data_IF_695040030915
#
_entry.id   IF_695040030915
#
_cell.length_a   1.000
_cell.length_b   1.000
_cell.length_c   1.000
_cell.angle_alpha   90.00
_cell.angle_beta   90.00
_cell.angle_gamma   90.00
#
_symmetry.space_group_name_H-M   'P 1'
#
loop_
_entity.id
_entity.type
_entity.pdbx_description
1 polymer ?
#
# COMPACT_ATOMS: atom_id res chain seq x y z
N UNK A 1 -7.91 42.76 -39.97
CA UNK A 1 -8.35 41.98 -39.15
C UNK A 1 -7.33 41.39 -37.65
N UNK A 2 -6.70 42.58 -36.86
CA UNK A 2 -6.00 41.96 -35.78
C UNK A 2 -6.29 41.17 -34.82
N UNK A 3 -6.13 40.12 -34.39
CA UNK A 3 -6.20 39.16 -33.53
C UNK A 3 -5.37 39.57 -32.10
N UNK A 4 -6.62 39.57 -31.21
CA UNK A 4 -6.21 40.49 -29.98
C UNK A 4 -5.57 39.30 -29.06
N UNK A 5 -5.34 37.70 -29.40
CA UNK A 5 -5.37 37.21 -28.31
C UNK A 5 -3.47 36.57 -28.05
N UNK A 6 -2.59 36.44 -28.98
CA UNK A 6 -1.14 36.55 -29.23
C UNK A 6 -0.41 37.07 -28.42
N UNK A 7 -0.88 37.10 -27.06
CA UNK A 7 0.22 37.63 -26.13
C UNK A 7 -0.23 36.70 -24.70
N UNK A 8 -0.05 35.76 -24.52
CA UNK A 8 0.79 35.14 -23.38
C UNK A 8 1.40 34.36 -23.40
N UNK A 9 3.16 33.94 -23.37
CA UNK A 9 3.66 33.11 -23.45
C UNK A 9 3.22 32.23 -22.33
N UNK A 10 2.68 31.33 -22.60
CA UNK A 10 2.51 30.08 -22.16
C UNK A 10 3.88 29.56 -21.21
N UNK A 11 4.35 29.65 -20.02
CA UNK A 11 5.59 29.04 -19.06
C UNK A 11 5.11 27.23 -18.85
N UNK A 12 5.91 26.53 -20.04
CA UNK A 12 5.71 24.91 -19.46
C UNK A 12 6.78 25.31 -18.27
N UNK A 13 5.54 24.59 -17.01
CA UNK A 13 6.02 24.58 -15.65
C UNK A 13 6.56 23.25 -15.91
N UNK A 14 8.04 23.30 -16.02
CA UNK A 14 9.07 22.02 -15.85
C UNK A 14 8.07 21.23 -14.41
N UNK A 15 7.95 20.28 -14.66
CA UNK A 15 7.79 19.14 -13.88
C UNK A 15 8.64 18.77 -13.34
N UNK A 16 10.28 19.80 -12.60
CA UNK A 16 10.54 19.25 -11.42
C UNK A 16 9.30 18.26 -10.26
N UNK A 17 10.24 16.39 -10.72
CA UNK A 17 9.43 15.87 -9.73
C UNK A 17 10.19 16.06 -8.36
N UNK A 18 9.10 17.08 -7.56
CA UNK A 18 9.24 16.58 -5.95
C UNK A 18 9.55 15.02 -5.94
N UNK A 19 10.85 14.59 -5.65
CA UNK A 19 10.67 13.65 -4.91
C UNK A 19 10.45 14.01 -3.03
N UNK A 20 9.29 14.14 -3.27
CA UNK A 20 8.59 14.24 -1.98
C UNK A 20 9.09 12.41 -1.21
N UNK A 21 9.91 12.81 0.08
CA UNK A 21 10.20 11.37 0.48
C UNK A 21 8.88 10.95 1.11
N UNK A 22 8.60 9.60 1.02
CA UNK A 22 7.35 8.76 1.55
C UNK A 22 7.33 8.98 2.87
N UNK A 23 6.38 9.35 3.85
CA UNK A 23 6.40 9.93 5.32
C UNK A 23 6.31 8.48 5.26
N UNK A 24 6.75 8.44 6.80
CA UNK A 24 6.74 7.13 8.03
C UNK A 24 5.60 6.62 7.89
N UNK A 25 4.19 7.15 7.92
CA UNK A 25 2.64 6.56 7.62
C UNK A 25 2.88 6.12 6.26
N UNK A 26 2.83 6.34 4.99
CA UNK A 26 2.27 5.89 3.94
C UNK A 26 3.62 4.81 3.64
N UNK A 27 4.68 4.50 4.12
CA UNK A 27 5.70 3.31 4.30
C UNK A 27 5.24 2.19 5.27
N UNK A 28 4.45 2.93 6.37
CA UNK A 28 3.90 1.71 6.86
C UNK A 28 2.71 0.79 6.36
N UNK A 29 2.09 1.66 5.19
CA UNK A 29 0.89 1.15 4.44
C UNK A 29 1.31 0.87 3.14
N UNK A 30 2.37 0.89 2.95
CA UNK A 30 3.34 0.21 1.73
C UNK A 30 3.59 -1.17 2.10
N UNK A 31 4.72 -1.43 3.55
CA UNK A 31 4.69 -2.29 4.09
C UNK A 31 3.62 -3.88 4.18
N UNK A 32 2.44 -2.91 4.79
CA UNK A 32 1.35 -3.69 4.83
C UNK A 32 1.44 -4.55 4.14
N UNK A 33 0.73 -3.50 2.97
CA UNK A 33 0.17 -3.89 1.77
C UNK A 33 0.85 -5.11 0.87
N UNK A 34 2.38 -5.32 0.64
CA UNK A 34 3.28 -6.28 0.67
C UNK A 34 2.80 -7.70 1.52
N UNK A 35 3.03 -7.21 2.76
CA UNK A 35 2.86 -8.28 3.79
C UNK A 35 1.59 -9.09 3.66
N UNK A 36 0.32 -8.45 3.28
CA UNK A 36 -0.65 -9.11 3.02
C UNK A 36 -0.63 -9.75 2.16
N UNK A 37 -0.58 -9.40 0.92
CA UNK A 37 -0.37 -9.84 -0.16
C UNK A 37 0.56 -11.29 -0.33
N UNK A 38 1.19 -11.10 0.45
CA UNK A 38 2.21 -12.55 0.96
C UNK A 38 1.51 -13.54 1.29
N UNK A 39 0.67 -12.97 2.27
CA UNK A 39 -0.08 -13.97 3.11
C UNK A 39 -1.29 -14.42 2.31
N UNK A 40 -2.12 -13.70 1.91
CA UNK A 40 -3.19 -13.79 0.86
C UNK A 40 -2.33 -15.21 -0.05
N UNK A 41 -1.31 -15.11 -1.07
CA UNK A 41 -0.66 -15.94 -2.08
C UNK A 41 -0.61 -17.25 -1.00
N UNK A 42 0.37 -17.08 -0.17
CA UNK A 42 0.39 -18.64 0.58
C UNK A 42 -1.23 -19.44 0.73
N UNK A 43 -2.30 -18.09 1.49
CA UNK A 43 -2.86 -19.15 1.90
C UNK A 43 -4.24 -19.89 0.79
N UNK A 44 -4.32 -18.36 -0.43
CA UNK A 44 -5.09 -19.14 -1.78
C UNK A 44 -4.21 -20.36 -2.21
N UNK A 45 -2.72 -20.91 -1.99
CA UNK A 45 -2.18 -21.86 -2.56
C UNK A 45 -2.11 -23.26 -1.50
N UNK A 46 -3.08 -23.26 -0.51
CA UNK A 46 -3.46 -23.83 0.63
C UNK A 46 -2.05 -23.99 1.56
N UNK A 47 -1.24 -23.33 1.30
CA UNK A 47 -0.28 -22.87 2.40
C UNK A 47 -0.36 -22.50 3.84
N UNK A 48 -0.31 -22.74 5.08
CA UNK A 48 -0.17 -21.85 6.23
C UNK A 48 0.69 -20.50 6.37
N UNK A 49 0.04 -19.15 6.01
CA UNK A 49 1.03 -18.42 6.35
C UNK A 49 1.23 -18.19 7.49
N UNK A 50 2.54 -17.51 7.49
CA UNK A 50 2.87 -17.00 8.82
C UNK A 50 3.40 -15.44 9.22
N UNK A 51 2.22 -14.79 9.78
CA UNK A 51 2.78 -13.39 10.02
C UNK A 51 4.23 -13.34 10.37
N UNK A 52 4.63 -13.49 11.63
CA UNK A 52 6.27 -13.56 12.60
C UNK A 52 7.34 -13.46 10.88
N UNK A 53 7.06 -15.06 10.03
CA UNK A 53 8.40 -14.72 9.41
C UNK A 53 7.82 -13.53 7.91
N UNK A 54 6.64 -13.40 7.32
CA UNK A 54 6.74 -12.25 6.70
C UNK A 54 7.38 -11.11 6.93
N UNK A 55 6.56 -10.24 8.38
CA UNK A 55 7.12 -9.41 9.05
C UNK A 55 8.68 -9.65 9.69
N UNK A 56 9.24 -10.66 9.43
CA UNK A 56 10.65 -10.99 9.87
C UNK A 56 11.70 -10.79 7.95
N UNK A 57 11.24 -11.12 7.02
CA UNK A 57 11.53 -11.06 5.72
C UNK A 57 11.42 -9.92 5.34
N UNK A 58 10.36 -9.00 5.70
CA UNK A 58 9.99 -7.56 5.45
C UNK A 58 11.37 -6.27 6.17
N UNK A 59 11.60 -6.86 7.44
CA UNK A 59 12.20 -6.35 8.11
C UNK A 59 13.42 -6.33 8.02
N UNK A 60 14.00 -7.28 6.46
CA UNK A 60 15.42 -7.17 6.45
C UNK A 60 15.86 -6.24 4.99
N UNK A 61 14.79 -5.21 4.71
CA UNK A 61 14.74 -4.13 4.02
C UNK A 61 14.93 -3.02 4.69
N UNK A 62 16.15 -2.14 4.75
CA UNK A 62 16.47 -1.10 5.77
C UNK A 62 16.01 -0.38 5.50
N UNK A 63 15.03 0.11 4.70
CA UNK A 63 13.78 1.20 4.09
C UNK A 63 12.69 0.80 5.78
N UNK A 64 12.28 -0.19 5.88
CA UNK A 64 11.32 -0.71 6.89
C UNK A 64 11.56 0.12 7.76
N UNK A 65 12.76 0.24 8.77
CA UNK A 65 12.96 0.77 9.63
C UNK A 65 12.73 2.72 9.61
N UNK A 66 12.38 3.05 8.58
CA UNK A 66 11.80 4.14 8.60
C UNK A 66 10.11 5.01 9.05
N UNK A 67 9.45 3.31 8.42
CA UNK A 67 7.91 3.31 8.68
C UNK A 67 7.84 3.37 10.08
N UNK A 68 6.15 3.73 10.49
CA UNK A 68 5.69 3.44 11.50
C UNK A 68 5.36 2.49 11.81
N UNK A 69 6.19 1.92 12.49
CA UNK A 69 5.98 0.36 12.97
C UNK A 69 4.96 -0.13 13.66
N UNK A 70 3.90 0.63 14.60
CA UNK A 70 2.99 0.63 15.18
C UNK A 70 1.95 0.74 14.58
N UNK A 71 1.66 1.54 13.39
CA UNK A 71 0.81 1.39 12.15
C UNK A 71 0.74 0.55 11.34
N UNK A 72 2.44 -0.33 11.06
CA UNK A 72 2.35 -1.31 10.56
C UNK A 72 1.54 -2.54 11.16
N UNK A 73 2.31 -2.80 12.35
CA UNK A 73 1.48 -4.01 13.38
C UNK A 73 0.11 -3.99 13.00
N UNK A 74 -0.95 -2.73 13.72
CA UNK A 74 -2.12 -2.77 13.77
C UNK A 74 -2.61 -3.32 12.30
N UNK A 75 -2.19 -2.27 10.84
CA UNK A 75 -2.75 -2.92 9.37
C UNK A 75 -2.48 -4.46 9.43
N UNK A 76 -1.24 -5.02 9.78
CA UNK A 76 -0.78 -6.49 9.27
C UNK A 76 -1.21 -7.10 9.94
N UNK A 77 -1.35 -7.47 11.32
CA UNK A 77 -1.68 -8.34 12.35
C UNK A 77 -3.00 -8.44 12.55
N UNK A 78 -3.65 -6.96 12.13
CA UNK A 78 -5.35 -7.02 12.39
C UNK A 78 -6.02 -7.57 11.16
N UNK A 79 -5.56 -7.61 10.14
CA UNK A 79 -5.53 -8.09 8.89
C UNK A 79 -5.60 -9.47 8.85
N UNK A 80 -4.66 -10.15 9.42
CA UNK A 80 -4.24 -11.56 9.15
C UNK A 80 -5.31 -11.98 10.39
N UNK A 81 -5.78 -11.63 11.10
CA UNK A 81 -6.67 -11.69 12.66
C UNK A 81 -7.55 -12.02 12.27
N UNK A 82 -7.87 -10.59 11.50
CA UNK A 82 -9.68 -10.35 11.37
C UNK A 82 -10.16 -11.00 10.09
N UNK A 83 -9.62 -11.60 9.01
CA UNK A 83 -9.08 -12.28 7.80
C UNK A 83 -10.86 -12.86 8.00
N UNK A 84 -11.22 -13.77 8.05
CA UNK A 84 -12.65 -14.47 7.66
C UNK A 84 -13.83 -12.86 8.27
N UNK A 85 -13.77 -11.91 8.98
CA UNK A 85 -14.66 -11.25 9.19
C UNK A 85 -14.82 -10.02 8.18
N UNK A 86 -13.49 -9.91 7.70
CA UNK A 86 -12.95 -8.85 6.67
C UNK A 86 -13.92 -9.18 5.24
N UNK A 87 -13.44 -10.74 5.21
CA UNK A 87 -13.77 -11.31 3.55
C UNK A 87 -15.53 -11.58 3.91
N UNK A 88 -16.21 -11.92 4.74
CA UNK A 88 -17.70 -11.74 4.78
C UNK A 88 -18.50 -10.75 4.24
N UNK A 89 -17.90 -9.35 5.18
CA UNK A 89 -18.13 -8.54 4.84
C UNK A 89 -17.72 -7.63 3.28
N UNK A 90 -16.79 -7.97 2.90
CA UNK A 90 -16.30 -7.85 1.54
C UNK A 90 -17.50 -8.47 0.49
N UNK A 91 -17.49 -9.94 0.78
CA UNK A 91 -18.23 -10.69 -0.15
C UNK A 91 -19.70 -10.32 -0.33
N UNK A 92 -20.11 -9.67 0.57
CA UNK A 92 -21.96 -9.10 0.40
C UNK A 92 -21.71 -7.83 -0.91
N UNK A 93 -20.70 -7.39 -1.13
CA UNK A 93 -20.17 -6.09 -2.25
C UNK A 93 -19.60 -6.36 -3.40
N UNK A 94 -19.51 -7.80 -3.68
CA UNK A 94 -18.81 -8.78 -4.49
C UNK A 94 -19.48 -9.52 -5.06
N UNK A 95 -20.30 -9.29 -7.27
CA UNK A 95 -21.38 -10.36 -7.56
C UNK A 95 -20.33 -11.93 -7.50
N UNK A 96 -19.26 -11.62 -7.36
CA UNK A 96 -18.87 -13.30 -7.39
C UNK A 96 -18.13 -13.42 -6.22
N UNK A 97 -18.12 -14.81 -5.79
CA UNK A 97 -17.82 -15.24 -4.66
C UNK A 97 -15.69 -15.34 -4.91
N UNK A 98 -15.40 -15.03 -3.76
CA UNK A 98 -13.62 -15.33 -3.33
C UNK A 98 -13.43 -16.91 -2.98
#
# INVERSE_FOLDING_TARGET
MHNPYLTQAHKLVSSKQIKRSLTPRRRAREYALQGIYQWLVVKSSGGLPSEGHISAQLAEDPAFMKAQSALFEILFAGVCTNFDTLESTISSHIDRPI
#
